data_IF_014772219651
#
_entry.id   IF_014772219651
#
_cell.length_a   1.000
_cell.length_b   1.000
_cell.length_c   1.000
_cell.angle_alpha   90.00
_cell.angle_beta   90.00
_cell.angle_gamma   90.00
#
_symmetry.space_group_name_H-M   'P 1'
#
loop_
_entity.id
_entity.type
_entity.pdbx_description
1 polymer ?
#
# COMPACT_ATOMS: atom_id res chain seq x y z
N UNK A 1 10.82 -29.56 -16.74
CA UNK A 1 11.88 -30.17 -17.01
C UNK A 1 12.45 -29.54 -15.70
N UNK A 2 12.83 -30.16 -14.63
CA UNK A 2 13.63 -29.03 -13.13
C UNK A 2 15.10 -28.62 -14.19
N UNK A 3 15.23 -27.75 -13.79
CA UNK A 3 16.66 -27.44 -13.95
C UNK A 3 17.47 -27.88 -12.82
N UNK A 4 18.61 -28.52 -12.88
CA UNK A 4 19.96 -28.96 -11.84
C UNK A 4 20.30 -27.68 -11.63
N UNK A 5 19.66 -26.82 -10.25
CA UNK A 5 20.46 -25.95 -9.65
C UNK A 5 21.88 -26.35 -8.87
N UNK A 6 22.58 -25.93 -9.71
CA UNK A 6 23.77 -25.55 -8.09
C UNK A 6 23.71 -24.16 -8.66
N UNK A 7 23.37 -23.51 -7.09
CA UNK A 7 23.89 -22.33 -6.74
C UNK A 7 25.23 -22.88 -5.90
N UNK A 8 26.30 -21.94 -6.16
CA UNK A 8 27.53 -22.02 -5.71
C UNK A 8 27.76 -22.25 -4.28
N UNK A 9 28.01 -23.15 -3.15
CA UNK A 9 28.00 -23.53 -1.98
C UNK A 9 29.10 -22.04 -1.27
N UNK A 10 28.77 -20.93 -0.79
CA UNK A 10 29.44 -19.72 -0.28
C UNK A 10 30.48 -20.45 0.41
N UNK A 11 31.76 -20.18 -0.53
CA UNK A 11 33.15 -20.56 0.45
C UNK A 11 32.97 -19.31 1.00
N UNK A 12 33.14 -19.00 2.58
CA UNK A 12 33.11 -18.23 3.93
C UNK A 12 34.35 -17.87 3.82
N UNK A 13 34.92 -16.91 3.30
CA UNK A 13 36.44 -16.00 3.15
C UNK A 13 36.34 -16.31 5.03
N UNK A 14 37.65 -16.99 5.68
CA UNK A 14 37.48 -16.45 7.43
C UNK A 14 37.66 -15.39 7.90
N UNK A 15 36.90 -15.14 8.91
CA UNK A 15 37.39 -13.75 9.74
C UNK A 15 38.85 -13.17 9.96
N UNK A 16 39.16 -12.45 10.24
CA UNK A 16 40.26 -12.04 10.86
C UNK A 16 40.51 -12.22 12.34
N UNK A 17 41.42 -12.54 12.93
CA UNK A 17 41.96 -13.42 14.20
C UNK A 17 41.28 -12.61 14.95
N UNK A 18 40.58 -12.80 16.27
CA UNK A 18 40.13 -11.76 16.94
C UNK A 18 40.66 -11.80 18.59
N UNK A 19 41.92 -10.46 18.67
CA UNK A 19 42.42 -11.00 19.84
C UNK A 19 41.53 -11.10 20.80
N UNK A 20 41.95 -11.62 22.00
CA UNK A 20 41.16 -11.94 23.46
C UNK A 20 40.96 -10.73 24.57
N UNK A 21 39.71 -10.34 24.87
CA UNK A 21 39.55 -10.00 26.14
C UNK A 21 40.11 -10.59 27.57
N UNK A 22 40.85 -10.26 28.45
CA UNK A 22 40.95 -10.59 29.43
C UNK A 22 39.64 -11.17 30.78
N UNK A 23 39.55 -12.41 31.32
CA UNK A 23 38.53 -12.36 32.10
C UNK A 23 38.58 -11.68 33.18
N UNK A 24 37.50 -11.32 33.40
CA UNK A 24 36.52 -10.84 35.22
C UNK A 24 35.89 -11.38 35.38
N UNK A 25 35.96 -11.95 36.58
CA UNK A 25 35.31 -12.68 37.89
C UNK A 25 33.81 -12.36 37.82
N UNK A 26 33.25 -13.58 37.55
CA UNK A 26 31.32 -13.57 37.55
C UNK A 26 31.26 -13.25 39.58
N UNK A 27 29.99 -12.45 39.41
CA UNK A 27 29.21 -12.87 41.12
C UNK A 27 27.70 -13.07 40.88
N UNK A 28 27.68 -13.64 41.61
CA UNK A 28 25.92 -14.55 41.27
C UNK A 28 24.51 -13.93 41.39
N UNK A 29 23.60 -14.28 41.31
CA UNK A 29 22.31 -13.27 40.99
C UNK A 29 21.51 -12.69 42.46
N UNK A 30 20.98 -11.93 42.23
CA UNK A 30 19.68 -11.22 43.08
C UNK A 30 18.66 -11.21 42.71
N UNK A 31 17.72 -11.93 43.42
CA UNK A 31 16.11 -12.25 42.55
C UNK A 31 15.81 -10.61 42.97
N UNK A 32 14.05 -10.55 42.47
CA UNK A 32 12.91 -10.20 42.64
C UNK A 32 12.90 -8.78 41.74
N UNK A 33 11.71 -9.30 40.82
CA UNK A 33 10.53 -8.28 40.81
C UNK A 33 9.70 -8.78 39.45
N UNK A 34 8.78 -9.59 39.71
CA UNK A 34 7.67 -9.63 38.66
C UNK A 34 7.62 -8.49 37.79
N UNK A 35 7.24 -8.93 36.53
CA UNK A 35 6.55 -7.55 35.39
C UNK A 35 5.65 -7.24 35.76
N UNK A 36 5.05 -5.98 35.81
CA UNK A 36 4.06 -5.53 35.34
C UNK A 36 3.71 -5.29 34.20
N UNK A 37 2.92 -6.11 33.04
CA UNK A 37 2.49 -6.17 32.14
C UNK A 37 2.17 -4.65 31.61
N UNK A 38 2.52 -3.49 31.23
CA UNK A 38 2.51 -2.58 30.31
C UNK A 38 2.51 -2.95 28.76
N UNK A 39 1.09 -2.64 29.18
CA UNK A 39 0.41 -2.64 27.70
C UNK A 39 0.49 -1.38 27.26
N UNK A 40 1.52 -1.12 25.93
CA UNK A 40 1.91 0.31 25.23
C UNK A 40 0.35 0.56 24.51
N UNK A 41 0.26 1.83 24.58
CA UNK A 41 -1.07 1.99 23.52
C UNK A 41 0.41 2.58 22.29
N UNK A 42 -0.29 1.59 21.33
CA UNK A 42 0.82 2.50 19.90
C UNK A 42 -0.08 3.35 19.19
N UNK A 43 -0.01 4.53 19.93
CA UNK A 43 -0.45 5.90 19.63
C UNK A 43 0.25 6.20 18.13
N UNK A 44 -0.18 5.71 16.99
CA UNK A 44 -0.20 6.38 15.82
C UNK A 44 -0.28 7.66 15.95
N UNK A 45 0.84 8.93 15.98
CA UNK A 45 0.16 10.62 15.94
C UNK A 45 -0.59 10.15 14.62
N UNK A 46 -1.75 10.78 14.60
CA UNK A 46 -2.68 11.13 12.98
C UNK A 46 -2.43 12.06 12.44
N UNK A 47 -2.66 12.55 11.28
CA UNK A 47 -2.89 14.03 11.04
C UNK A 47 -4.04 14.09 11.71
N UNK A 48 -4.08 15.28 12.43
CA UNK A 48 -5.90 16.07 12.73
C UNK A 48 -6.16 16.70 11.62
N UNK A 49 -7.10 15.99 10.95
CA UNK A 49 -8.16 16.47 10.25
C UNK A 49 -9.69 17.26 11.03
N UNK A 50 -10.33 18.02 10.38
CA UNK A 50 -11.11 19.08 11.25
C UNK A 50 -12.35 18.20 11.64
N UNK A 51 -12.46 18.50 12.98
CA UNK A 51 -14.05 18.02 13.27
C UNK A 51 -15.47 18.58 12.55
N UNK A 52 -15.92 17.91 11.72
CA UNK A 52 -17.21 18.43 11.24
C UNK A 52 -18.24 17.93 12.29
N UNK A 53 -18.24 19.46 13.11
CA UNK A 53 -19.46 19.73 14.21
C UNK A 53 -20.74 18.87 13.77
N UNK A 54 -21.02 18.22 14.71
CA UNK A 54 -22.37 17.73 15.28
C UNK A 54 -22.69 17.92 16.34
N UNK A 55 -23.49 18.95 16.57
CA UNK A 55 -23.98 19.00 17.52
C UNK A 55 -25.20 18.54 18.06
N UNK A 56 -25.16 17.09 18.62
CA UNK A 56 -26.27 16.52 19.12
C UNK A 56 -25.43 15.64 19.96
N UNK A 57 -25.56 15.67 21.01
CA UNK A 57 -25.49 14.63 22.81
C UNK A 57 -26.85 13.83 22.19
N UNK A 58 -26.69 12.80 23.05
CA UNK A 58 -28.43 11.74 22.95
C UNK A 58 -28.34 10.42 22.94
N UNK A 59 -27.85 9.93 24.52
CA UNK A 59 -28.22 8.61 24.89
C UNK A 59 -28.95 8.06 24.56
N UNK A 60 -28.91 6.65 23.62
CA UNK A 60 -29.75 5.70 23.50
C UNK A 60 -30.17 4.83 24.21
N UNK A 61 -31.21 5.06 25.44
CA UNK A 61 -31.81 4.05 26.68
C UNK A 61 -33.00 3.47 25.84
N UNK A 62 -32.37 1.72 25.50
CA UNK A 62 -33.84 1.40 24.87
C UNK A 62 -34.40 1.00 26.20
N UNK A 63 -35.98 1.08 26.39
CA UNK A 63 -36.76 1.09 27.51
C UNK A 63 -38.10 1.28 26.13
N UNK A 64 -39.30 0.31 26.38
CA UNK A 64 -39.78 -0.75 27.04
C UNK A 64 -40.61 -1.88 26.02
N UNK A 65 -40.95 -2.78 26.42
CA UNK A 65 -42.23 -4.00 25.72
C UNK A 65 -43.01 -3.05 26.05
N UNK A 66 -44.24 -3.47 24.58
CA UNK A 66 -45.92 -4.09 24.86
C UNK A 66 -46.24 -4.63 23.87
N UNK A 67 -46.85 -5.35 23.95
CA UNK A 67 -47.88 -6.12 23.66
C UNK A 67 -48.86 -6.25 22.63
N UNK A 68 -49.18 -7.09 21.38
CA UNK A 68 -50.69 -7.26 21.42
C UNK A 68 -51.71 -6.87 20.67
N UNK A 69 -52.01 -6.75 19.26
CA UNK A 69 -53.21 -6.70 18.42
C UNK A 69 -53.20 -7.32 17.14
N UNK A 70 -54.51 -8.78 17.58
CA UNK A 70 -54.78 -9.19 16.13
C UNK A 70 -55.65 -8.13 15.43
N UNK A 71 -55.61 -7.74 13.60
CA UNK A 71 -56.77 -7.51 13.04
C UNK A 71 -56.42 -8.17 11.65
N UNK A 72 -57.35 -8.99 11.27
CA UNK A 72 -57.40 -9.90 9.90
C UNK A 72 -57.62 -8.62 8.78
N UNK A 73 -57.22 -8.62 7.91
CA UNK A 73 -57.24 -8.38 6.61
C UNK A 73 -56.98 -9.26 5.56
N UNK A 74 -57.63 -9.15 4.46
CA UNK A 74 -57.78 -10.39 3.96
C UNK A 74 -56.96 -9.97 2.41
N UNK A 75 -55.91 -11.07 2.24
CA UNK A 75 -54.97 -10.28 0.51
C UNK A 75 -55.66 -11.10 -0.58
N UNK A 76 -55.45 -10.50 -1.28
CA UNK A 76 -55.96 -10.96 -3.04
C UNK A 76 -54.54 -11.73 -3.17
N UNK A 77 -54.78 -12.92 -3.86
CA UNK A 77 -53.29 -13.48 -4.62
C UNK A 77 -53.09 -12.70 -5.81
N UNK A 78 -51.80 -12.20 -5.38
CA UNK A 78 -50.99 -11.89 -6.55
C UNK A 78 -50.32 -12.81 -6.99
N UNK A 79 -50.23 -13.11 -8.45
CA UNK A 79 -49.38 -13.84 -9.13
C UNK A 79 -48.03 -13.82 -9.02
N UNK A 80 -47.72 -15.29 -9.07
CA UNK A 80 -46.38 -15.52 -9.03
C UNK A 80 -45.34 -14.33 -10.29
N UNK A 81 -44.64 -13.64 -10.43
CA UNK A 81 -43.64 -13.27 -10.99
C UNK A 81 -43.88 -13.85 -12.32
N UNK A 82 -43.60 -13.32 -13.71
CA UNK A 82 -43.06 -14.37 -14.54
C UNK A 82 -41.43 -14.72 -14.52
N UNK A 83 -40.87 -15.63 -14.42
CA UNK A 83 -39.54 -16.20 -14.89
C UNK A 83 -38.92 -15.90 -16.31
N UNK A 84 -38.54 -14.82 -16.39
CA UNK A 84 -37.93 -14.33 -17.51
C UNK A 84 -36.38 -14.93 -17.46
N UNK A 85 -35.83 -15.18 -18.86
CA UNK A 85 -34.80 -16.13 -19.18
C UNK A 85 -33.68 -14.57 -19.44
N UNK A 86 -32.66 -15.19 -19.90
CA UNK A 86 -31.65 -14.14 -19.73
C UNK A 86 -31.74 -13.20 -20.14
N UNK A 87 -31.56 -11.78 -19.93
CA UNK A 87 -31.58 -10.42 -20.35
C UNK A 87 -30.65 -9.92 -21.12
N UNK A 88 -30.36 -9.57 -22.39
CA UNK A 88 -29.70 -9.14 -23.14
C UNK A 88 -29.29 -8.26 -22.32
N UNK A 89 -28.00 -7.25 -22.35
CA UNK A 89 -27.07 -6.47 -22.11
C UNK A 89 -28.33 -4.88 -21.05
N UNK A 90 -28.25 -4.94 -20.28
CA UNK A 90 -28.55 -4.02 -19.48
C UNK A 90 -27.79 -2.86 -19.33
N UNK A 91 -28.34 -2.14 -20.01
CA UNK A 91 -27.76 -0.45 -20.44
C UNK A 91 -27.74 0.23 -18.93
N UNK A 92 -26.57 0.37 -18.09
CA UNK A 92 -26.90 1.14 -17.11
C UNK A 92 -26.02 1.99 -17.87
N UNK A 93 -27.19 3.24 -16.97
CA UNK A 93 -26.74 4.81 -17.53
C UNK A 93 -26.94 5.50 -16.49
N UNK A 94 -26.02 5.46 -15.04
CA UNK A 94 -26.34 6.78 -14.67
C UNK A 94 -24.90 6.34 -13.74
N UNK A 95 -24.09 7.33 -13.68
CA UNK A 95 -22.75 6.84 -13.03
C UNK A 95 -21.63 6.18 -14.04
N UNK A 96 -21.12 8.19 -14.26
CA UNK A 96 -20.30 7.78 -15.44
C UNK A 96 -18.91 7.14 -15.21
N UNK A 97 -19.07 6.01 -16.05
CA UNK A 97 -17.47 5.45 -16.05
C UNK A 97 -16.36 6.25 -15.65
N UNK A 98 -15.88 5.22 -14.99
CA UNK A 98 -14.52 5.81 -13.97
C UNK A 98 -13.38 5.70 -15.06
N UNK A 99 -13.02 7.26 -15.60
CA UNK A 99 -11.78 6.69 -16.56
C UNK A 99 -10.65 5.85 -16.63
N UNK A 100 -10.42 5.49 -17.18
CA UNK A 100 -9.09 4.03 -17.06
C UNK A 100 -7.99 4.66 -16.77
N UNK A 101 -6.81 3.87 -15.92
CA UNK A 101 -5.80 4.54 -15.11
C UNK A 101 -4.57 4.24 -15.72
N UNK A 102 -4.63 5.40 -16.15
CA UNK A 102 -3.31 5.94 -17.51
C UNK A 102 -1.53 5.92 -16.24
N UNK A 103 -1.41 6.25 -15.37
CA UNK A 103 -0.13 6.13 -14.81
C UNK A 103 -0.84 6.41 -12.88
N UNK A 104 -0.16 5.84 -12.17
CA UNK A 104 0.19 5.66 -10.88
C UNK A 104 1.01 7.05 -10.63
N UNK A 105 0.18 8.15 -9.18
CA UNK A 105 0.65 9.36 -9.14
C UNK A 105 1.12 9.40 -7.43
N UNK A 106 2.65 8.58 -7.13
CA UNK A 106 2.34 8.21 -5.41
C UNK A 106 2.29 9.67 -5.29
N UNK A 107 2.19 10.09 -4.23
CA UNK A 107 1.96 11.45 -3.13
C UNK A 107 3.25 11.62 -2.45
N UNK A 108 4.36 12.70 -2.47
CA UNK A 108 5.42 12.83 -1.50
C UNK A 108 5.41 13.66 -0.35
N UNK A 109 4.22 14.25 -0.71
CA UNK A 109 3.69 15.73 0.90
C UNK A 109 2.10 15.18 1.00
N UNK A 110 1.71 15.28 1.91
CA UNK A 110 0.16 15.59 2.18
C UNK A 110 -0.02 16.83 3.45
N UNK A 111 -0.25 17.62 2.92
CA UNK A 111 -0.23 18.98 3.48
C UNK A 111 -1.87 19.76 3.73
N UNK A 112 -2.62 19.76 4.98
CA UNK A 112 -3.18 19.98 5.54
C UNK A 112 -3.59 21.36 6.14
N UNK A 113 -4.77 22.63 5.90
CA UNK A 113 -4.74 23.75 6.10
C UNK A 113 -4.98 23.87 7.43
N UNK A 114 -4.83 24.75 8.21
CA UNK A 114 -4.80 25.71 9.44
C UNK A 114 -6.50 25.89 9.87
N UNK A 115 -7.20 24.76 9.45
CA UNK A 115 -8.57 24.85 10.04
C UNK A 115 -9.51 25.84 9.20
N UNK A 116 -8.82 26.44 7.72
CA UNK A 116 -9.77 26.89 6.81
C UNK A 116 -9.64 26.15 5.59
N UNK A 117 -10.39 26.18 4.59
CA UNK A 117 -10.39 25.61 3.29
C UNK A 117 -8.87 26.56 2.62
N UNK A 118 -7.96 25.59 1.98
CA UNK A 118 -7.05 26.05 1.32
C UNK A 118 -7.11 27.08 0.01
N UNK A 119 -7.06 28.71 0.15
CA UNK A 119 -7.57 29.23 -0.89
C UNK A 119 -6.99 28.88 -2.88
N UNK A 120 -7.47 29.30 -3.39
CA UNK A 120 -7.39 28.69 -5.06
C UNK A 120 -5.68 29.40 -4.97
N UNK A 121 -5.46 30.84 -5.25
CA UNK A 121 -3.99 31.68 -5.27
C UNK A 121 -3.22 30.63 -4.37
N UNK A 122 -3.36 30.00 -3.16
CA UNK A 122 -2.21 29.25 -2.65
C UNK A 122 -1.71 27.59 -3.22
N UNK A 123 -3.08 27.01 -3.56
CA UNK A 123 -3.05 25.98 -4.34
C UNK A 123 -2.09 26.08 -6.17
N UNK A 124 -2.77 26.81 -6.62
CA UNK A 124 -1.87 27.76 -7.83
C UNK A 124 -0.16 28.34 -7.79
N UNK A 125 0.06 28.88 -6.34
CA UNK A 125 1.57 28.60 -6.11
C UNK A 125 1.89 27.43 -5.96
N UNK A 126 1.38 26.49 -5.05
CA UNK A 126 2.27 25.01 -4.71
C UNK A 126 2.23 24.18 -6.16
N UNK A 127 1.16 24.52 -6.99
CA UNK A 127 1.34 23.78 -8.60
C UNK A 127 2.32 24.41 -8.95
N UNK A 128 2.77 25.42 -9.43
CA UNK A 128 3.92 25.91 -9.95
C UNK A 128 5.44 26.09 -9.28
N UNK A 129 5.17 25.41 -8.29
CA UNK A 129 6.69 25.17 -6.88
C UNK A 129 7.92 24.18 -7.98
N UNK A 130 9.06 24.65 -8.71
CA UNK A 130 9.86 23.69 -9.04
C UNK A 130 9.88 22.30 -9.26
N UNK A 131 10.00 21.58 -9.64
CA UNK A 131 9.72 20.18 -9.90
C UNK A 131 8.73 19.45 -9.34
N UNK A 132 7.47 19.86 -9.19
CA UNK A 132 6.17 19.52 -8.46
C UNK A 132 5.28 18.86 -10.14
N UNK A 133 4.82 18.08 -9.98
CA UNK A 133 4.54 17.29 -11.46
C UNK A 133 2.91 17.62 -10.94
N UNK A 134 1.96 17.00 -10.06
CA UNK A 134 1.24 16.81 -10.02
C UNK A 134 0.81 17.39 -8.65
N UNK A 135 -0.22 17.81 -8.41
CA UNK A 135 -0.88 18.19 -7.10
C UNK A 135 -2.55 17.89 -7.44
N UNK A 136 -3.23 17.97 -6.03
CA UNK A 136 -4.34 17.68 -5.94
C UNK A 136 -5.36 17.92 -4.80
N UNK A 137 -5.90 18.56 -4.82
CA UNK A 137 -7.13 19.47 -3.42
C UNK A 137 -8.22 18.54 -3.27
N UNK A 138 -8.03 18.22 -2.05
CA UNK A 138 -9.13 17.37 -1.71
C UNK A 138 -10.05 17.86 -0.65
N UNK A 139 -11.25 17.75 -0.26
CA UNK A 139 -12.11 18.42 0.53
C UNK A 139 -12.01 16.91 1.67
N UNK A 140 -12.55 17.33 2.61
CA UNK A 140 -12.10 16.08 4.10
C UNK A 140 -12.79 16.56 5.43
N UNK A 141 -12.83 16.05 6.10
CA UNK A 141 -13.32 16.10 7.51
C UNK A 141 -13.45 14.73 8.71
N UNK A 142 -13.74 14.61 9.95
CA UNK A 142 -13.45 13.79 10.75
C UNK A 142 -14.99 13.61 10.55
N UNK A 143 -15.71 12.37 10.71
CA UNK A 143 -17.07 11.49 10.59
C UNK A 143 -17.20 10.58 11.53
N UNK A 144 -18.38 10.00 12.18
CA UNK A 144 -18.00 9.14 13.11
C UNK A 144 -18.69 8.28 11.74
N UNK A 145 -18.24 6.72 12.21
CA UNK A 145 -18.74 5.55 11.62
C UNK A 145 -18.66 4.72 12.41
N UNK A 146 -19.77 3.83 12.96
CA UNK A 146 -20.37 2.92 13.46
C UNK A 146 -19.76 3.35 15.16
N UNK A 147 -19.79 4.30 15.84
CA UNK A 147 -19.84 5.25 16.88
C UNK A 147 -17.93 5.77 17.11
N UNK A 148 -17.47 5.39 15.68
CA UNK A 148 -16.13 5.97 16.07
C UNK A 148 -15.28 6.76 14.53
N UNK A 149 -14.84 7.99 15.47
CA UNK A 149 -13.98 8.59 14.16
C UNK A 149 -13.11 8.29 12.95
N UNK A 150 -13.48 8.44 12.22
CA UNK A 150 -12.80 8.05 11.25
C UNK A 150 -12.59 9.61 10.34
N UNK A 151 -11.46 9.59 9.57
CA UNK A 151 -10.68 10.82 8.84
C UNK A 151 -11.35 10.44 7.70
N UNK A 152 -11.97 11.17 6.61
CA UNK A 152 -12.89 10.86 5.49
C UNK A 152 -12.49 12.39 4.16
N UNK A 153 -11.78 11.60 3.04
CA UNK A 153 -11.42 12.40 1.95
C UNK A 153 -13.09 12.55 0.76
N UNK A 154 -13.00 13.63 0.32
CA UNK A 154 -14.41 13.85 -0.54
C UNK A 154 -13.01 14.02 -1.78
N UNK A 155 -13.64 13.14 -3.00
CA UNK A 155 -12.51 13.01 -4.33
C UNK A 155 -13.51 12.39 -5.67
N UNK A 156 -12.85 12.76 -6.46
CA UNK A 156 -13.02 12.60 -7.47
C UNK A 156 -12.54 10.70 -7.99
N UNK A 157 -13.50 10.22 -8.33
CA UNK A 157 -12.38 8.74 -8.90
C UNK A 157 -11.73 8.90 -9.72
N UNK A 158 -12.16 9.44 -10.21
CA UNK A 158 -11.23 9.40 -12.35
C UNK A 158 -10.05 9.94 -12.34
N UNK A 159 -9.86 11.46 -11.35
CA UNK A 159 -8.82 11.49 -11.29
C UNK A 159 -7.59 11.52 -9.97
N UNK A 160 -8.60 11.40 -8.47
CA UNK A 160 -7.78 10.83 -7.42
C UNK A 160 -7.15 8.78 -7.68
N UNK A 161 -7.87 8.28 -8.44
CA UNK A 161 -7.64 6.76 -8.70
C UNK A 161 -5.79 6.92 -8.53
N UNK A 162 -5.21 7.63 -9.50
CA UNK A 162 -4.03 7.51 -9.52
C UNK A 162 -3.30 7.52 -8.66
N UNK A 163 -3.35 8.51 -7.51
CA UNK A 163 -3.33 8.95 -6.14
C UNK A 163 -2.95 7.63 -5.01
N UNK A 164 -3.47 6.89 -5.11
CA UNK A 164 -3.46 5.37 -4.33
C UNK A 164 -2.32 3.97 -4.83
N UNK A 165 -2.20 3.26 -3.81
CA UNK A 165 -1.32 2.39 -4.05
C UNK A 165 -1.54 1.13 -5.15
N UNK A 166 -0.58 1.41 -6.25
CA UNK A 166 -0.84 0.29 -7.17
C UNK A 166 -2.00 -1.13 -7.20
N UNK A 167 -2.47 -1.46 -6.32
CA UNK A 167 -3.21 -2.66 -5.62
C UNK A 167 -4.45 -2.12 -5.72
N UNK A 168 -4.25 -0.81 -5.34
CA UNK A 168 -6.02 -0.39 -5.04
C UNK A 168 -6.22 0.88 -6.30
N UNK A 169 -5.07 1.77 -7.07
CA UNK A 169 -5.29 2.01 -8.18
C UNK A 169 -5.99 0.72 -9.26
N UNK A 170 -5.44 -0.26 -9.46
CA UNK A 170 -6.08 -0.92 -10.39
C UNK A 170 -7.06 -1.96 -10.15
N UNK A 171 -8.08 -1.57 -8.79
CA UNK A 171 -9.30 -2.13 -8.87
C UNK A 171 -10.71 -1.58 -9.07
N UNK A 172 -10.96 -1.38 -10.50
CA UNK A 172 -12.03 -0.85 -11.26
C UNK A 172 -13.17 -0.76 -10.42
N UNK A 173 -13.96 -2.15 -9.52
CA UNK A 173 -14.86 -2.51 -9.14
C UNK A 173 -15.51 -1.10 -7.53
N UNK A 174 -13.81 -1.18 -7.27
CA UNK A 174 -13.75 -0.32 -5.98
C UNK A 174 -13.65 1.70 -6.40
N UNK A 175 -13.31 2.22 -7.74
CA UNK A 175 -13.65 3.10 -8.11
C UNK A 175 -14.80 3.53 -8.69
N UNK A 176 -15.42 2.04 -9.24
CA UNK A 176 -16.88 2.52 -9.55
C UNK A 176 -18.13 2.53 -8.72
N UNK A 177 -17.67 1.94 -7.87
CA UNK A 177 -18.61 1.68 -6.73
C UNK A 177 -18.57 3.24 -5.68
N UNK A 178 -17.13 3.53 -5.66
CA UNK A 178 -16.93 5.41 -5.32
C UNK A 178 -17.51 6.47 -6.07
N UNK A 179 -17.44 5.90 -7.73
CA UNK A 179 -18.42 6.85 -8.88
C UNK A 179 -19.91 6.74 -8.53
N UNK A 180 -20.47 6.07 -7.79
CA UNK A 180 -21.92 4.95 -7.48
C UNK A 180 -22.08 5.82 -5.98
N UNK A 181 -21.31 6.96 -5.69
CA UNK A 181 -21.81 7.26 -4.01
C UNK A 181 -21.55 6.45 -3.18
N UNK A 182 -20.96 5.14 -2.95
CA UNK A 182 -20.59 4.26 -2.35
C UNK A 182 -19.14 4.60 -1.71
N UNK A 183 -19.02 4.37 -0.21
CA UNK A 183 -18.18 4.67 0.60
C UNK A 183 -16.63 3.50 0.21
N UNK A 184 -15.74 4.00 0.77
CA UNK A 184 -14.30 3.04 0.57
C UNK A 184 -13.58 3.38 1.72
N UNK A 185 -13.16 2.90 2.05
CA UNK A 185 -12.25 2.35 3.66
C UNK A 185 -10.95 1.98 3.33
N UNK A 186 -10.62 2.11 4.86
CA UNK A 186 -9.07 1.46 4.84
C UNK A 186 -8.92 0.06 5.31
N UNK A 187 -8.28 -1.05 5.25
CA UNK A 187 -8.51 -2.57 5.28
C UNK A 187 -8.65 -2.15 7.13
N UNK A 188 -7.68 -1.50 7.42
CA UNK A 188 -7.38 -1.36 9.33
C UNK A 188 -9.24 -0.51 9.37
N UNK A 189 -9.41 0.22 8.95
CA UNK A 189 -11.13 0.81 9.51
C UNK A 189 -11.91 -0.55 8.89
N UNK A 190 -11.94 -1.52 8.08
CA UNK A 190 -12.59 -2.12 7.87
C UNK A 190 -12.93 -3.26 8.94
N UNK A 191 -11.79 -4.06 9.17
CA UNK A 191 -11.28 -5.03 9.98
C UNK A 191 -11.96 -4.29 11.29
N UNK A 192 -11.62 -3.13 12.54
CA UNK A 192 -11.75 -2.44 13.23
C UNK A 192 -13.04 -2.08 13.56
N UNK A 193 -14.00 -1.75 12.29
CA UNK A 193 -15.19 -1.55 12.20
C UNK A 193 -16.37 -2.43 11.87
N UNK A 194 -15.76 -3.53 11.38
CA UNK A 194 -16.40 -4.84 11.36
C UNK A 194 -17.09 -4.34 9.99
N UNK A 195 -16.95 -3.47 9.37
CA UNK A 195 -17.91 -3.46 7.94
C UNK A 195 -18.07 -4.42 6.78
N UNK A 196 -18.95 -4.64 6.35
CA UNK A 196 -19.78 -5.48 5.32
C UNK A 196 -19.64 -4.88 4.25
N UNK A 197 -19.14 -4.97 3.03
CA UNK A 197 -19.39 -4.64 1.31
C UNK A 197 -20.89 -4.64 0.97
N UNK A 198 -21.33 -3.77 0.68
CA UNK A 198 -22.96 -3.73 0.01
C UNK A 198 -23.78 -3.57 1.38
N UNK A 199 -23.09 -3.20 2.43
CA UNK A 199 -24.12 -2.68 3.98
C UNK A 199 -24.23 -1.27 3.91
N UNK A 200 -25.47 -0.67 4.25
CA UNK A 200 -25.10 0.40 4.58
C UNK A 200 -25.13 0.80 5.75
N UNK A 201 -24.70 2.09 6.05
CA UNK A 201 -23.73 2.60 6.92
C UNK A 201 -24.15 4.05 7.60
N UNK A 202 -25.25 4.43 8.78
CA UNK A 202 -25.25 6.00 8.72
C UNK A 202 -23.55 6.59 9.29
N UNK A 203 -23.30 7.60 8.41
CA UNK A 203 -22.22 7.97 9.00
C UNK A 203 -22.53 9.24 9.39
N UNK A 204 -22.11 9.78 10.32
CA UNK A 204 -22.18 11.18 11.67
C UNK A 204 -21.05 12.37 11.20
N UNK A 205 -21.58 13.43 10.20
CA UNK A 205 -21.20 14.28 9.65
C UNK A 205 -21.98 15.78 10.21
N UNK A 206 -21.78 16.42 9.66
CA UNK A 206 -22.88 17.53 9.49
C UNK A 206 -24.10 17.32 9.24
N UNK A 207 -24.17 16.27 8.45
CA UNK A 207 -25.43 15.47 8.40
C UNK A 207 -25.22 14.09 8.35
N UNK A 208 -26.08 13.35 8.42
CA UNK A 208 -26.40 11.33 8.69
C UNK A 208 -26.56 10.55 8.02
N UNK A 209 -25.91 10.80 6.69
CA UNK A 209 -26.40 9.90 5.30
C UNK A 209 -26.03 8.66 5.42
N UNK A 210 -27.16 7.70 4.81
CA UNK A 210 -26.92 6.46 5.25
C UNK A 210 -26.27 6.45 3.87
N UNK A 211 -24.59 5.28 3.99
CA UNK A 211 -24.19 5.34 2.76
C UNK A 211 -24.06 3.72 2.63
N UNK A 212 -23.91 3.30 1.75
CA UNK A 212 -22.72 2.22 0.91
C UNK A 212 -22.22 1.75 1.35
N UNK A 213 -21.72 0.75 1.96
CA UNK A 213 -19.71 -0.02 2.14
C UNK A 213 -19.65 -0.05 0.45
N UNK A 214 -18.52 0.41 -0.69
CA UNK A 214 -18.36 -0.31 -1.95
C UNK A 214 -16.87 -1.43 -1.55
N UNK A 215 -16.37 -1.21 -0.51
CA UNK A 215 -15.01 -2.25 -0.29
C UNK A 215 -14.33 -1.14 0.48
N UNK A 216 -13.00 -2.48 0.59
CA UNK A 216 -11.67 -1.48 1.22
C UNK A 216 -10.51 -1.54 0.14
N UNK A 217 -9.34 -1.03 0.73
CA UNK A 217 -8.14 -1.06 -0.27
C UNK A 217 -7.57 0.09 0.43
N UNK A 218 -5.58 -0.39 0.51
CA UNK A 218 -4.97 0.52 0.93
C UNK A 218 -5.24 1.57 0.48
N UNK A 219 -5.04 3.08 0.96
CA UNK A 219 -5.70 4.13 0.55
C UNK A 219 -4.22 4.73 0.62
N UNK A 220 -2.88 4.06 0.99
CA UNK A 220 -1.54 4.66 1.10
C UNK A 220 -1.66 6.04 1.19
N UNK A 221 -2.50 7.11 2.29
CA UNK A 221 -2.31 8.13 3.03
C UNK A 221 -2.71 8.09 4.37
N UNK A 222 -1.70 8.42 5.51
CA UNK A 222 -1.40 8.25 6.68
C UNK A 222 -2.77 9.04 7.23
N UNK A 223 -3.25 8.08 8.57
CA UNK A 223 -4.43 8.66 8.75
C UNK A 223 -5.67 9.31 8.29
N UNK A 224 -5.81 8.47 7.19
CA UNK A 224 -7.38 8.62 6.28
C UNK A 224 -7.60 7.27 6.08
N UNK A 225 -9.06 7.26 6.55
CA UNK A 225 -9.50 6.17 6.91
C UNK A 225 -10.71 5.60 5.82
N UNK A 226 -11.26 6.64 5.03
CA UNK A 226 -12.43 6.96 4.11
C UNK A 226 -12.41 7.40 3.27
N UNK A 227 -13.21 6.95 1.77
CA UNK A 227 -12.99 7.85 1.14
C UNK A 227 -14.37 7.74 0.41
N UNK A 228 -14.59 8.89 0.07
CA UNK A 228 -16.60 8.97 -0.51
C UNK A 228 -16.33 10.01 -1.95
N UNK A 229 -17.21 10.12 -2.74
CA UNK A 229 -17.47 11.03 -3.97
C UNK A 229 -17.71 12.35 -3.30
N UNK A 230 -16.99 12.85 -4.02
CA UNK A 230 -17.09 14.84 -4.59
C UNK A 230 -18.72 14.96 -3.97
N UNK A 231 -19.74 14.44 -4.34
CA UNK A 231 -21.33 14.07 -3.95
C UNK A 231 -21.66 14.09 -2.84
N UNK A 232 -21.02 13.56 -2.26
CA UNK A 232 -21.26 12.08 -0.93
C UNK A 232 -20.74 13.35 0.07
N UNK A 233 -19.48 13.84 0.21
CA UNK A 233 -18.59 14.57 0.49
C UNK A 233 -19.39 16.08 0.90
N UNK A 234 -19.62 16.62 -0.35
CA UNK A 234 -20.94 18.02 -0.32
C UNK A 234 -22.03 17.62 0.94
N UNK A 235 -22.74 16.32 0.61
CA UNK A 235 -23.90 16.49 1.39
C UNK A 235 -23.98 16.02 3.23
N UNK A 236 -22.41 15.45 2.99
CA UNK A 236 -21.55 15.37 4.42
C UNK A 236 -21.38 16.34 5.24
N UNK A 237 -21.34 17.39 4.05
CA UNK A 237 -20.77 18.87 4.94
C UNK A 237 -19.46 19.11 4.98
N UNK A 238 -18.34 17.85 4.22
CA UNK A 238 -16.89 18.31 4.32
C UNK A 238 -16.48 19.67 3.81
N UNK A 239 -15.67 20.07 4.29
CA UNK A 239 -14.83 20.89 4.04
C UNK A 239 -13.85 20.98 3.12
N UNK A 240 -14.31 21.77 1.78
CA UNK A 240 -13.81 21.86 0.64
C UNK A 240 -11.99 22.43 1.02
N UNK A 241 -11.32 21.57 -0.43
CA UNK A 241 -9.79 22.19 -0.22
C UNK A 241 -9.15 22.31 1.14
N UNK A 242 -9.32 21.22 1.93
CA UNK A 242 -8.87 21.12 3.41
C UNK A 242 -7.32 20.57 3.11
N UNK A 243 -6.63 19.76 2.45
CA UNK A 243 -5.80 19.52 2.15
C UNK A 243 -5.65 19.13 0.80
N UNK A 244 -3.92 19.21 0.53
CA UNK A 244 -3.50 19.17 -0.90
C UNK A 244 -2.04 17.98 -0.92
N UNK A 245 -2.66 17.13 -1.83
CA UNK A 245 -1.43 16.21 -2.18
C UNK A 245 -0.55 16.70 -3.18
N UNK A 246 1.19 16.42 -3.38
CA UNK A 246 1.95 16.89 -3.72
C UNK A 246 2.17 16.06 -4.26
N UNK A 247 2.88 15.35 -5.72
CA UNK A 247 3.81 14.91 -6.51
C UNK A 247 5.12 15.66 -6.62
N UNK A 248 6.00 15.77 -6.62
CA UNK A 248 7.41 16.31 -6.84
C UNK A 248 8.78 15.12 -7.13
N UNK A 249 8.50 14.50 -7.70
CA UNK A 249 9.35 13.28 -7.81
C UNK A 249 10.72 13.94 -8.40
N UNK A 250 12.14 13.60 -8.16
CA UNK A 250 13.20 14.03 -7.94
C UNK A 250 13.88 15.00 -7.10
N UNK A 251 12.67 15.73 -6.33
CA UNK A 251 12.99 16.30 -5.72
C UNK A 251 13.20 15.55 -4.06
N UNK A 252 14.04 16.30 -3.21
CA UNK A 252 13.54 15.45 -1.32
C UNK A 252 12.24 16.26 -0.86
N UNK A 253 11.71 14.90 -0.23
CA UNK A 253 10.44 15.41 0.28
C UNK A 253 10.46 16.37 1.15
N UNK A 254 11.73 16.94 1.94
CA UNK A 254 11.65 17.36 3.03
C UNK A 254 11.85 19.01 2.52
N UNK A 255 12.21 19.50 1.19
CA UNK A 255 12.27 20.75 0.65
C UNK A 255 10.58 21.15 0.28
N UNK A 256 10.19 20.09 -0.38
CA UNK A 256 8.96 19.95 -1.18
C UNK A 256 7.90 20.61 0.15
N UNK A 257 8.02 19.72 1.45
CA UNK A 257 7.96 20.42 2.67
C UNK A 257 7.89 21.67 2.84
N UNK A 258 8.99 21.97 3.13
CA UNK A 258 9.28 23.37 3.31
C UNK A 258 9.04 24.57 2.61
N UNK A 259 8.84 24.29 1.36
CA UNK A 259 8.53 25.37 0.64
C UNK A 259 6.56 25.00 0.52
N UNK A 260 6.01 24.15 0.65
CA UNK A 260 4.57 24.11 0.75
C UNK A 260 4.21 24.74 2.08
N UNK A 261 4.78 24.39 3.09
CA UNK A 261 4.48 25.03 5.02
C UNK A 261 4.36 26.80 4.66
N UNK A 262 5.99 27.38 3.61
CA UNK A 262 5.91 29.07 3.30
C UNK A 262 4.81 28.77 2.66
N UNK A 263 3.70 28.59 1.69
CA UNK A 263 2.63 29.01 0.78
C UNK A 263 1.22 28.78 2.14
N UNK A 264 1.55 27.93 2.78
CA UNK A 264 0.26 27.58 3.62
C UNK A 264 0.39 28.37 4.96
N UNK A 265 1.90 29.02 5.35
CA UNK A 265 1.38 29.91 6.22
C UNK A 265 1.44 28.89 7.44
N UNK A 266 1.69 29.66 8.96
CA UNK A 266 1.22 29.42 10.20
C UNK A 266 0.04 28.56 10.42
N UNK A 267 0.39 27.33 11.31
CA UNK A 267 -0.95 26.41 11.36
C UNK A 267 -1.00 25.39 10.48
N UNK A 268 -0.69 25.05 9.59
CA UNK A 268 -0.57 23.83 8.26
C UNK A 268 0.51 23.26 9.36
N UNK A 269 -0.43 22.04 9.02
CA UNK A 269 -0.11 20.20 8.92
C UNK A 269 0.90 19.90 7.75
N UNK A 270 2.15 19.60 7.47
CA UNK A 270 2.85 19.41 6.00
C UNK A 270 3.49 18.35 6.39
N UNK A 271 2.71 17.02 6.13
CA UNK A 271 3.58 15.91 6.17
C UNK A 271 4.73 15.44 4.99
N UNK A 272 5.74 14.81 5.22
CA UNK A 272 6.49 13.99 4.31
C UNK A 272 6.23 12.71 4.32
N UNK A 273 5.60 11.78 3.58
CA UNK A 273 5.17 10.83 3.29
C UNK A 273 6.33 9.69 3.19
N UNK A 274 7.09 10.45 2.66
CA UNK A 274 8.20 9.49 3.22
C UNK A 274 9.10 8.84 4.27
N UNK A 275 8.65 9.50 5.39
CA UNK A 275 9.18 8.74 6.73
C UNK A 275 8.99 7.82 6.88
N UNK A 276 9.50 7.07 7.79
CA UNK A 276 9.39 5.43 7.77
C UNK A 276 8.05 5.12 8.35
N UNK A 277 7.69 6.43 9.67
CA UNK A 277 6.57 5.90 10.42
C UNK A 277 4.73 6.27 9.32
N UNK A 278 4.90 6.52 8.17
CA UNK A 278 3.92 7.00 7.30
C UNK A 278 3.94 6.16 6.48
N UNK A 279 4.78 5.43 6.06
CA UNK A 279 5.24 3.91 5.19
C UNK A 279 4.84 2.78 6.27
N UNK A 280 3.37 2.81 5.40
CA UNK A 280 3.08 1.42 6.27
C UNK A 280 3.08 -0.07 5.27
N UNK A 281 3.73 -0.85 6.71
CA UNK A 281 4.49 -1.79 6.02
C UNK A 281 3.51 -2.73 5.50
N UNK A 282 1.69 -2.60 5.52
CA UNK A 282 1.15 -2.78 4.80
C UNK A 282 1.33 -1.66 3.59
N UNK A 283 0.98 -2.26 2.02
CA UNK A 283 0.84 -2.01 0.49
C UNK A 283 1.44 -0.52 0.22
N UNK A 284 2.91 0.20 1.23
CA UNK A 284 2.87 1.60 0.78
C UNK A 284 4.41 1.44 0.16
N UNK A 285 5.14 0.29 -0.03
CA UNK A 285 6.69 0.40 -0.45
C UNK A 285 6.84 -1.29 -0.54
N UNK A 286 5.68 -2.10 -1.07
CA UNK A 286 5.55 -3.10 -1.31
C UNK A 286 5.56 -2.85 -2.97
N UNK A 287 5.89 -3.25 -3.83
CA UNK A 287 5.71 -3.26 -5.10
C UNK A 287 4.20 -4.33 -5.69
N UNK A 288 3.17 -3.56 -6.45
CA UNK A 288 2.04 -4.10 -6.42
C UNK A 288 1.89 -5.28 -7.16
N UNK A 289 3.02 -5.97 -7.68
CA UNK A 289 3.51 -6.96 -8.43
C UNK A 289 4.99 -7.27 -8.82
N UNK A 290 5.59 -8.79 -9.44
CA UNK A 290 6.88 -8.69 -9.44
C UNK A 290 7.57 -7.88 -9.83
N UNK A 291 7.11 -6.86 -11.37
CA UNK A 291 7.39 -5.85 -12.34
C UNK A 291 8.10 -4.62 -11.43
N UNK A 292 7.16 -4.47 -10.45
CA UNK A 292 7.62 -3.51 -9.56
C UNK A 292 8.91 -3.91 -8.94
N UNK A 293 8.71 -5.27 -8.18
CA UNK A 293 9.54 -5.42 -7.24
C UNK A 293 11.00 -5.89 -7.91
N UNK A 294 11.13 -6.44 -9.18
CA UNK A 294 12.42 -6.46 -9.44
C UNK A 294 13.14 -4.73 -10.17
N UNK A 295 11.77 -3.74 -10.59
CA UNK A 295 12.83 -2.33 -10.30
C UNK A 295 12.95 -1.71 -9.60
N UNK A 296 12.63 -2.29 -8.28
CA UNK A 296 12.94 -1.45 -6.71
C UNK A 296 14.20 -2.45 -6.17
N UNK A 297 14.12 -3.58 -6.12
CA UNK A 297 15.35 -4.54 -5.58
C UNK A 297 16.08 -4.22 -6.53
N UNK A 298 16.35 -4.00 -7.81
CA UNK A 298 17.68 -3.55 -8.51
C UNK A 298 17.87 -2.01 -7.99
N UNK A 299 17.64 -1.17 -7.50
CA UNK A 299 18.10 0.16 -6.85
C UNK A 299 19.23 -0.03 -5.84
N UNK A 300 19.07 -1.18 -5.27
CA UNK A 300 19.90 -2.01 -4.23
C UNK A 300 21.70 -1.92 -4.90
N UNK A 301 21.47 -2.14 -5.63
CA UNK A 301 22.83 -2.05 -6.58
C UNK A 301 23.26 -1.75 -7.60
N UNK A 302 23.60 -0.34 -7.74
CA UNK A 302 23.89 0.68 -8.81
C UNK A 302 24.43 -0.36 -10.20
N UNK A 303 23.90 -0.39 -11.08
CA UNK A 303 24.42 -0.86 -12.68
C UNK A 303 23.84 -2.03 -13.16
N UNK A 304 23.22 -2.59 -12.02
CA UNK A 304 22.32 -3.52 -12.10
C UNK A 304 20.80 -3.27 -12.33
N UNK A 305 20.43 -4.28 -14.26
CA UNK A 305 19.36 -4.14 -14.65
C UNK A 305 17.91 -4.74 -14.12
N UNK A 306 17.06 -4.23 -13.53
CA UNK A 306 15.77 -4.34 -13.56
C UNK A 306 15.74 -5.86 -14.31
N UNK A 307 15.85 -5.94 -15.22
CA UNK A 307 15.65 -7.04 -16.76
C UNK A 307 16.43 -8.30 -15.93
N UNK A 308 17.52 -7.94 -15.86
CA UNK A 308 17.98 -9.40 -15.11
C UNK A 308 17.59 -10.09 -14.10
N UNK A 309 17.15 -9.47 -12.82
CA UNK A 309 16.39 -10.02 -11.96
C UNK A 309 15.01 -9.86 -11.93
N UNK A 310 14.07 -9.79 -13.44
CA UNK A 310 13.09 -9.96 -13.88
C UNK A 310 13.10 -11.18 -14.63
N UNK A 311 14.15 -11.84 -15.56
CA UNK A 311 14.67 -12.79 -16.60
C UNK A 311 15.21 -13.83 -15.16
N UNK A 312 15.95 -13.75 -14.34
CA UNK A 312 16.06 -14.87 -13.60
C UNK A 312 14.75 -15.49 -12.98
N UNK A 313 14.04 -14.63 -12.12
CA UNK A 313 12.90 -14.42 -11.55
C UNK A 313 11.70 -15.48 -12.60
N UNK A 314 11.72 -15.17 -13.77
CA UNK A 314 11.06 -15.61 -14.73
C UNK A 314 11.95 -17.51 -14.87
N UNK A 315 12.96 -17.76 -15.04
CA UNK A 315 13.31 -18.57 -15.38
C UNK A 315 13.80 -19.79 -14.64
N UNK A 316 13.59 -18.95 -13.07
CA UNK A 316 13.51 -19.85 -12.10
C UNK A 316 12.34 -20.71 -11.61
N UNK A 317 11.09 -19.43 -11.86
CA UNK A 317 9.54 -20.60 -10.54
C UNK A 317 8.62 -19.48 -11.67
N UNK A 318 9.18 -18.94 -13.18
CA UNK A 318 7.45 -18.41 -13.50
C UNK A 318 7.05 -17.01 -12.89
N UNK A 319 8.33 -16.54 -12.38
CA UNK A 319 8.01 -15.08 -11.12
C UNK A 319 6.64 -16.00 -10.23
N UNK A 320 7.21 -16.79 -9.44
CA UNK A 320 6.73 -17.02 -7.84
C UNK A 320 5.65 -18.47 -8.84
N UNK A 321 5.25 -18.20 -9.93
CA UNK A 321 4.06 -19.75 -9.90
C UNK A 321 4.01 -20.96 -9.44
N UNK A 322 5.89 -21.36 -9.67
CA UNK A 322 6.67 -22.66 -9.02
C UNK A 322 7.87 -22.06 -8.53
N UNK A 323 7.34 -22.30 -6.98
CA UNK A 323 8.54 -21.26 -6.05
C UNK A 323 8.89 -22.45 -5.44
N UNK A 324 8.89 -23.94 -5.70
CA UNK A 324 9.44 -25.04 -5.61
C UNK A 324 9.00 -25.90 -3.90
N UNK A 325 9.30 -26.63 -2.88
CA UNK A 325 10.90 -27.13 -3.69
C UNK A 325 11.17 -27.67 -4.86
N UNK A 326 12.54 -27.28 -5.55
CA UNK A 326 13.09 -27.79 -6.60
C UNK A 326 13.54 -29.14 -6.07
N UNK A 327 13.72 -30.45 -7.17
CA UNK A 327 14.53 -31.57 -6.57
C UNK A 327 15.82 -31.62 -5.96
N UNK A 328 16.37 -30.59 -6.03
CA UNK A 328 17.54 -30.08 -5.77
C UNK A 328 17.58 -28.93 -4.03
N UNK A 329 16.43 -29.21 -3.89
CA UNK A 329 15.90 -28.11 -2.51
C UNK A 329 15.93 -27.01 -2.48
N UNK A 330 16.31 -26.12 -3.56
CA UNK A 330 15.94 -24.69 -3.86
C UNK A 330 14.57 -24.04 -3.47
N UNK A 331 14.28 -23.07 -3.10
CA UNK A 331 13.14 -22.74 -2.60
C UNK A 331 12.93 -21.33 -2.99
N UNK A 332 11.92 -20.76 -2.85
CA UNK A 332 10.71 -19.14 -3.28
C UNK A 332 11.44 -18.84 -4.67
N UNK A 333 10.71 -17.65 -4.73
CA UNK A 333 10.62 -17.39 -6.15
C UNK A 333 11.73 -17.10 -7.00
N UNK A 334 13.04 -16.89 -6.19
CA UNK A 334 13.68 -16.91 -6.44
C UNK A 334 14.83 -17.87 -6.61
N UNK A 335 14.39 -19.63 -6.28
CA UNK A 335 14.87 -20.70 -5.87
C UNK A 335 16.50 -20.65 -5.71
N UNK A 336 16.30 -19.98 -4.12
CA UNK A 336 17.62 -19.90 -3.09
C UNK A 336 17.81 -21.48 -2.60
N UNK A 337 18.98 -22.06 -2.66
CA UNK A 337 19.67 -22.76 -1.86
C UNK A 337 19.86 -22.45 -0.19
N UNK A 338 19.03 -23.21 0.69
CA UNK A 338 19.13 -22.43 2.09
C UNK A 338 20.01 -22.14 2.38
N UNK A 339 21.42 -22.69 1.90
CA UNK A 339 22.77 -22.32 2.62
C UNK A 339 23.30 -21.18 1.76
N UNK A 340 22.84 -20.56 0.82
CA UNK A 340 22.74 -19.45 -0.43
C UNK A 340 21.83 -18.33 0.72
N UNK A 341 20.75 -18.44 0.96
CA UNK A 341 19.74 -17.63 1.81
C UNK A 341 20.34 -17.16 3.00
N UNK A 342 21.28 -18.33 4.01
CA UNK A 342 21.46 -17.58 5.21
C UNK A 342 22.78 -16.48 5.26
N UNK A 343 23.51 -16.42 4.02
CA UNK A 343 24.31 -15.75 3.74
C UNK A 343 23.64 -14.29 3.05
N UNK A 344 22.58 -14.18 2.01
CA UNK A 344 22.40 -13.38 1.36
C UNK A 344 20.92 -13.32 1.43
N UNK A 345 20.29 -13.58 2.23
CA UNK A 345 18.49 -13.50 2.54
C UNK A 345 18.85 -12.12 3.26
N UNK A 346 17.93 -11.30 3.08
CA UNK A 346 17.35 -10.21 3.39
C UNK A 346 16.03 -9.85 3.89
N UNK A 347 15.49 -9.11 4.85
CA UNK A 347 13.96 -8.59 5.34
C UNK A 347 14.25 -7.51 4.34
N UNK A 348 13.54 -7.89 3.15
CA UNK A 348 13.41 -6.89 1.99
C UNK A 348 12.28 -5.88 2.00
N UNK A 349 10.87 -6.53 2.79
CA UNK A 349 10.11 -5.38 3.53
C UNK A 349 9.67 -4.58 4.97
N UNK A 350 11.17 -5.30 5.57
CA UNK A 350 11.27 -5.14 6.97
C UNK A 350 9.95 -5.64 8.09
N UNK A 351 9.26 -6.69 7.95
CA UNK A 351 8.37 -7.69 8.48
C UNK A 351 9.32 -7.84 10.27
N UNK A 352 10.72 -8.32 9.84
CA UNK A 352 11.15 -8.38 11.02
C UNK A 352 11.70 -9.96 10.82
N UNK A 353 11.46 -10.54 9.58
CA UNK A 353 12.11 -11.90 9.10
C UNK A 353 12.25 -12.19 7.88
N UNK A 354 13.34 -12.17 7.71
CA UNK A 354 14.02 -13.03 6.35
C UNK A 354 13.54 -14.25 5.85
N UNK A 355 12.18 -14.50 5.02
CA UNK A 355 11.98 -15.35 4.58
C UNK A 355 12.18 -15.84 3.21
N UNK A 356 12.75 -16.87 2.60
CA UNK A 356 13.09 -17.23 1.02
C UNK A 356 11.90 -17.65 -0.04
N UNK A 357 10.56 -18.30 1.30
CA UNK A 357 9.22 -18.03 0.50
C UNK A 357 8.65 -16.58 -0.49
N UNK A 358 9.07 -15.30 0.80
CA UNK A 358 8.34 -14.34 0.39
C UNK A 358 8.89 -13.39 -0.67
N UNK A 359 8.29 -13.10 -1.74
CA UNK A 359 9.23 -12.68 -3.09
C UNK A 359 9.27 -11.51 -2.63
N UNK A 360 9.08 -10.50 -1.29
CA UNK A 360 9.86 -9.09 -0.96
C UNK A 360 11.15 -9.17 -0.19
N UNK A 361 11.44 -10.34 0.47
CA UNK A 361 12.81 -10.70 0.94
C UNK A 361 13.54 -11.99 -0.45
N UNK A 362 12.88 -12.56 -0.93
CA UNK A 362 13.62 -13.22 -2.12
C UNK A 362 14.10 -12.02 -3.22
N UNK A 363 13.34 -11.46 -3.67
CA UNK A 363 13.75 -10.75 -5.06
C UNK A 363 15.09 -9.36 -4.68
N UNK A 364 14.87 -8.73 -3.14
CA UNK A 364 15.72 -8.06 -2.60
C UNK A 364 17.63 -8.74 -2.20
N UNK A 365 17.21 -10.27 -1.79
CA UNK A 365 18.31 -10.73 -1.95
C UNK A 365 19.26 -11.33 -2.86
N UNK A 366 18.03 -11.66 -4.49
CA UNK A 366 18.72 -11.86 -5.28
C UNK A 366 19.58 -11.10 -6.04
N UNK A 367 19.44 -9.16 -5.74
CA UNK A 367 19.56 -8.54 -6.10
C UNK A 367 20.79 -8.03 -5.20
N UNK A 368 20.72 -8.47 -3.60
CA UNK A 368 22.33 -8.33 -3.09
C UNK A 368 22.89 -9.35 -3.30
N UNK A 369 22.68 -10.23 -4.06
CA UNK A 369 23.87 -12.09 -4.24
C UNK A 369 24.26 -11.27 -5.08
N UNK A 370 23.53 -10.84 -6.88
CA UNK A 370 24.44 -10.07 -8.08
C UNK A 370 24.94 -9.40 -7.78
N UNK A 371 24.86 -8.83 -6.51
CA UNK A 371 25.65 -7.16 -6.61
C UNK A 371 26.92 -7.33 -5.65
N UNK A 372 26.96 -8.52 -5.14
CA UNK A 372 28.11 -9.19 -4.68
C UNK A 372 29.08 -9.67 -5.10
N UNK A 373 28.62 -10.39 -6.68
CA UNK A 373 28.79 -11.12 -7.21
C UNK A 373 29.56 -9.97 -8.76
N UNK A 374 29.29 -9.13 -8.88
CA UNK A 374 29.91 -7.36 -9.40
C UNK A 374 28.98 -7.49 -10.46
N UNK A 375 27.99 -7.62 -10.47
CA UNK A 375 26.71 -7.95 -11.96
C UNK A 375 26.66 -6.28 -11.81
N UNK A 376 26.51 -5.39 -10.98
CA UNK A 376 26.37 -3.50 -11.38
C UNK A 376 27.68 -3.30 -12.35
N UNK A 377 28.74 -3.64 -11.86
CA UNK A 377 29.68 -3.69 -13.23
C UNK A 377 29.30 -3.90 -14.75
N UNK A 378 28.19 -4.52 -14.72
CA UNK A 378 28.49 -4.53 -16.48
C UNK A 378 29.06 -5.67 -17.41
N UNK A 379 28.84 -5.84 -18.26
CA UNK A 379 29.68 -6.50 -19.45
C UNK A 379 29.93 -7.88 -18.96
N UNK A 380 31.40 -8.39 -18.84
CA UNK A 380 32.01 -9.67 -18.14
C UNK A 380 31.65 -10.13 -16.88
N UNK A 381 31.58 -8.75 -15.97
CA UNK A 381 31.08 -8.98 -14.62
C UNK A 381 29.63 -9.65 -14.38
N UNK A 382 28.89 -9.08 -15.47
CA UNK A 382 27.27 -9.26 -14.88
C UNK A 382 27.19 -10.57 -15.50
N UNK A 383 27.78 -11.07 -16.63
CA UNK A 383 28.14 -12.75 -16.89
C UNK A 383 28.90 -13.61 -15.87
N UNK A 384 29.72 -13.56 -15.31
CA UNK A 384 30.02 -13.87 -14.28
C UNK A 384 29.20 -14.40 -12.90
N UNK A 385 28.49 -12.81 -12.70
CA UNK A 385 27.64 -12.43 -11.51
C UNK A 385 26.40 -13.70 -11.81
N UNK A 386 25.76 -13.84 -12.97
CA UNK A 386 24.95 -14.63 -13.92
C UNK A 386 25.08 -16.14 -13.36
N UNK A 387 26.36 -16.24 -13.62
CA UNK A 387 26.91 -17.68 -13.79
C UNK A 387 27.04 -18.74 -12.30
N UNK A 388 27.42 -17.18 -11.26
CA UNK A 388 27.82 -17.57 -10.18
C UNK A 388 26.21 -18.16 -9.41
N UNK A 389 25.27 -17.43 -9.96
CA UNK A 389 23.92 -17.89 -9.68
C UNK A 389 23.47 -19.08 -10.24
N UNK A 390 23.92 -19.91 -11.34
CA UNK A 390 23.80 -21.11 -11.47
C UNK A 390 25.35 -21.37 -12.58
N UNK A 391 25.78 -22.23 -12.15
CA UNK A 391 27.13 -22.40 -13.39
C UNK A 391 27.12 -23.03 -14.37
N UNK A 392 26.27 -22.46 -15.37
CA UNK A 392 25.79 -22.79 -16.97
C UNK A 392 25.99 -22.21 -17.84
N UNK A 393 26.90 -21.85 -18.87
CA UNK A 393 26.18 -21.03 -19.72
C UNK A 393 25.30 -20.69 -20.74
N UNK A 394 24.43 -21.78 -21.14
CA UNK A 394 23.53 -21.49 -21.45
C UNK A 394 22.24 -21.44 -20.10
N UNK A 395 22.57 -21.16 -19.05
CA UNK A 395 21.85 -20.40 -17.74
C UNK A 395 22.04 -18.84 -18.54
N UNK A 396 23.18 -18.44 -18.11
CA UNK A 396 24.07 -16.87 -18.43
C UNK A 396 23.27 -16.89 -19.78
N UNK A 397 23.06 -17.16 -21.07
CA UNK A 397 22.30 -16.96 -22.10
C UNK A 397 21.29 -16.54 -21.74
N UNK A 398 20.52 -17.68 -21.46
CA UNK A 398 18.85 -17.59 -21.53
C UNK A 398 18.96 -16.31 -20.78
N UNK A 399 19.23 -15.96 -19.68
CA UNK A 399 18.95 -14.63 -18.51
C UNK A 399 19.31 -13.51 -19.28
N UNK A 400 20.51 -13.63 -19.87
CA UNK A 400 20.53 -11.86 -20.50
C UNK A 400 19.92 -11.86 -21.78
N UNK A 401 19.19 -13.31 -22.56
CA UNK A 401 18.82 -12.69 -23.96
C UNK A 401 17.29 -12.54 -23.45
N UNK A 402 16.90 -13.29 -22.21
CA UNK A 402 15.54 -12.60 -21.62
C UNK A 402 15.46 -11.83 -21.19
N UNK A 403 16.29 -10.73 -20.18
CA UNK A 403 16.63 -9.43 -20.00
C UNK A 403 16.44 -8.40 -21.46
N UNK A 404 17.01 -8.61 -22.59
CA UNK A 404 17.18 -8.14 -23.40
C UNK A 404 15.76 -7.98 -23.62
N UNK A 405 15.19 -8.80 -24.07
CA UNK A 405 13.39 -9.16 -24.40
C UNK A 405 12.59 -8.20 -23.53
N UNK A 406 12.48 -8.11 -22.14
CA UNK A 406 12.18 -7.60 -21.24
C UNK A 406 12.76 -5.63 -21.64
N UNK A 407 13.54 -5.59 -21.59
CA UNK A 407 14.23 -4.46 -21.96
C UNK A 407 14.04 -3.88 -23.81
N UNK A 408 13.72 -4.42 -24.11
CA UNK A 408 13.06 -4.22 -25.70
C UNK A 408 11.07 -3.80 -25.60
N UNK A 409 10.41 -4.81 -24.38
CA UNK A 409 9.05 -5.06 -24.33
C UNK A 409 8.55 -3.77 -23.58
N UNK A 410 9.09 -3.22 -22.56
CA UNK A 410 9.10 -2.16 -21.31
C UNK A 410 9.92 -1.13 -21.24
N UNK A 411 10.24 -0.57 -22.79
CA UNK A 411 10.99 0.48 -23.09
C UNK A 411 9.59 1.67 -22.88
#
# INVERSE_FOLDING_TARGET
MPIAQQQAEAVASPPPARTAPSQTKRRKPRAGARPRGRGLPLAVAGIAVLIVGSTSGGLYAALTDDEGGSGAETSPRADPPPSGGPGGPVNVTDGGQVAPLRRVVPPDVLAVGGGRPISAARLARISKLAKVRDAVAVAGGAVQLQGRQVNAFAVDPSSFRSWTPPGTAKKTELWSALAADQFVVSPAAAEQLRLSRGFPYPVVARTVPSLMMGGSGALGLPGIDMLVSKRAGTRMGLIPNVAVLVNAPGVSPAKVTTAVTRILGRGSNVVNLHERKYQTSGDGGRPGGYLDLYKQAARSCPGLSWTVLAAIGQVESDHGRNAGPSSAGALGPMQFMPATWKSYGVDGDNDGKADIMNPFDAIPGAAKYLCANGAGKGGQQLYRAVWHYNHADWYVQKVLNLARAYAARFR
#
